data_IF_082359701584
#
_entry.id   IF_082359701584
#
_cell.length_a   1.000
_cell.length_b   1.000
_cell.length_c   1.000
_cell.angle_alpha   90.00
_cell.angle_beta   90.00
_cell.angle_gamma   90.00
#
_symmetry.space_group_name_H-M   'P 1'
#
loop_
_entity.id
_entity.type
_entity.pdbx_description
1 polymer ?
#
# COMPACT_ATOMS: atom_id res chain seq x y z
N UNK A 1 16.77 -5.82 -3.36
CA UNK A 1 15.92 -5.67 -1.90
C UNK A 1 15.45 -3.86 -1.80
N UNK A 2 14.21 -3.60 -1.47
CA UNK A 2 14.03 -2.10 -1.69
C UNK A 2 12.44 -2.53 -0.81
N UNK A 3 12.09 -1.30 -0.42
CA UNK A 3 10.49 -1.15 0.24
C UNK A 3 9.53 -1.90 0.27
N UNK A 4 9.58 -2.75 -1.13
CA UNK A 4 8.15 -3.51 -1.46
C UNK A 4 8.42 -4.56 -1.05
N UNK A 5 9.67 -5.38 -0.43
CA UNK A 5 10.08 -6.11 0.16
C UNK A 5 10.63 -6.43 1.64
N UNK A 6 10.44 -5.01 2.47
CA UNK A 6 10.31 -4.76 4.04
C UNK A 6 9.30 -4.23 4.62
N UNK A 7 8.22 -4.51 4.49
CA UNK A 7 6.72 -4.01 4.35
C UNK A 7 5.97 -4.72 5.63
N UNK A 8 5.17 -4.23 6.71
CA UNK A 8 4.61 -4.99 7.39
C UNK A 8 3.67 -6.03 6.91
N UNK A 9 3.44 -5.77 5.16
CA UNK A 9 2.31 -6.87 4.30
C UNK A 9 0.69 -6.40 5.10
N UNK A 10 0.80 -5.00 5.04
CA UNK A 10 -0.49 -4.36 5.39
C UNK A 10 -1.25 -3.66 4.09
N UNK A 11 -1.96 -4.68 3.67
CA UNK A 11 -2.82 -4.03 2.73
C UNK A 11 -4.07 -3.03 2.64
N UNK A 12 -3.68 -1.94 2.92
CA UNK A 12 -4.18 -0.72 3.50
C UNK A 12 -4.52 0.42 2.79
N UNK A 13 -5.63 1.72 3.23
CA UNK A 13 -5.15 2.64 1.86
C UNK A 13 -5.77 3.90 3.18
N UNK A 14 -5.27 3.56 4.06
CA UNK A 14 -5.52 4.32 5.32
C UNK A 14 -6.25 4.25 6.50
N UNK A 15 -5.50 4.52 7.78
CA UNK A 15 -6.97 4.64 8.72
C UNK A 15 -7.42 5.89 9.22
N UNK A 16 -8.23 6.13 10.24
CA UNK A 16 -8.90 7.50 9.84
C UNK A 16 -7.75 8.51 10.78
N UNK A 17 -7.01 8.37 11.67
CA UNK A 17 -6.32 9.15 12.32
C UNK A 17 -5.30 9.56 11.01
N UNK A 18 -4.99 9.22 9.96
CA UNK A 18 -3.92 9.29 9.26
C UNK A 18 -4.54 10.06 8.08
N UNK A 19 -6.15 9.76 7.91
CA UNK A 19 -6.52 10.94 7.00
C UNK A 19 -7.23 11.95 7.83
N UNK A 20 -7.46 11.87 9.51
CA UNK A 20 -7.78 13.07 9.77
C UNK A 20 -6.36 14.48 10.07
N UNK A 21 -5.01 13.42 9.74
CA UNK A 21 -3.80 14.25 9.64
C UNK A 21 -3.33 15.13 8.60
N UNK A 22 -3.88 13.79 7.61
CA UNK A 22 -3.63 14.50 6.17
C UNK A 22 -4.25 16.02 6.03
N UNK A 23 -5.97 15.70 6.36
CA UNK A 23 -6.64 16.68 6.13
C UNK A 23 -6.22 18.13 6.83
N UNK A 24 -5.35 17.76 7.44
CA UNK A 24 -4.67 19.50 8.25
C UNK A 24 -3.63 20.15 6.91
N UNK A 25 -3.18 19.66 6.13
CA UNK A 25 -2.28 19.82 4.85
C UNK A 25 -2.03 19.52 3.74
N UNK A 26 -3.39 18.99 3.37
CA UNK A 26 -3.94 18.77 2.02
C UNK A 26 -5.53 18.86 2.16
N UNK A 27 -5.83 19.29 0.54
CA UNK A 27 -7.09 19.16 0.42
C UNK A 27 -7.82 17.53 0.52
N UNK A 28 -9.20 17.45 0.59
CA UNK A 28 -9.99 16.34 0.56
C UNK A 28 -9.80 15.92 -0.22
N UNK A 29 -9.91 16.39 -1.62
CA UNK A 29 -10.02 15.86 -3.32
C UNK A 29 -8.69 14.77 -2.83
N UNK A 30 -7.47 15.73 -2.87
CA UNK A 30 -6.22 14.88 -2.74
C UNK A 30 -6.27 13.77 -2.35
N UNK A 31 -6.78 13.69 -0.92
CA UNK A 31 -6.59 12.73 0.09
C UNK A 31 -7.40 11.61 -0.42
N UNK A 32 -9.05 11.81 -0.75
CA UNK A 32 -9.70 11.06 -1.34
C UNK A 32 -9.51 10.18 -2.81
N UNK A 33 -9.11 11.29 -3.78
CA UNK A 33 -8.26 10.73 -5.02
C UNK A 33 -7.23 9.25 -4.73
N UNK A 34 -6.14 10.13 -3.21
CA UNK A 34 -5.35 8.75 -3.12
C UNK A 34 -5.64 7.30 -2.19
N UNK A 35 -7.15 7.85 -1.41
CA UNK A 35 -7.17 6.35 -0.93
C UNK A 35 -7.86 5.85 -1.80
N UNK A 36 -8.54 6.46 -3.27
CA UNK A 36 -9.08 5.64 -4.40
C UNK A 36 -8.21 5.20 -5.49
N UNK A 37 -6.86 5.43 -5.31
CA UNK A 37 -5.99 5.09 -6.03
C UNK A 37 -5.42 3.91 -5.39
N UNK A 38 -5.08 3.95 -4.23
CA UNK A 38 -4.57 2.62 -3.26
C UNK A 38 -5.70 2.08 -3.48
N UNK A 39 -7.31 1.67 -3.14
CA UNK A 39 -7.76 0.99 -3.15
C UNK A 39 -8.27 0.43 -4.81
N UNK A 40 -8.18 1.01 -5.43
CA UNK A 40 -7.82 0.19 -7.06
C UNK A 40 -6.48 -0.21 -7.21
N UNK A 41 -5.57 0.09 -6.71
CA UNK A 41 -4.28 -0.17 -6.78
C UNK A 41 -4.40 -1.71 -6.06
N UNK A 42 -4.95 -2.07 -5.28
CA UNK A 42 -4.98 -3.55 -4.03
C UNK A 42 -5.99 -4.33 -5.03
N UNK A 43 -6.87 -3.91 -5.29
CA UNK A 43 -7.79 -4.68 -6.02
C UNK A 43 -7.08 -5.14 -7.55
N UNK A 44 -6.30 -4.23 -8.34
CA UNK A 44 -5.40 -4.53 -9.35
C UNK A 44 -4.12 -5.37 -9.05
N UNK A 45 -3.46 -5.85 -7.59
CA UNK A 45 -2.50 -6.35 -7.29
C UNK A 45 -3.29 -7.96 -7.20
N UNK A 46 -4.48 -8.29 -6.68
CA UNK A 46 -5.24 -9.23 -6.35
C UNK A 46 -5.83 -9.71 -7.70
N UNK A 47 -6.02 -8.84 -8.58
CA UNK A 47 -6.30 -9.38 -10.17
C UNK A 47 -5.36 -10.05 -10.43
N UNK A 48 -4.51 -9.54 -10.80
CA UNK A 48 -3.28 -9.94 -11.42
C UNK A 48 -2.13 -11.01 -10.87
N UNK A 49 -2.30 -11.35 -9.58
CA UNK A 49 -1.41 -12.22 -9.16
C UNK A 49 -2.09 -13.13 -8.31
N UNK A 50 -3.68 -13.13 -7.73
CA UNK A 50 -4.51 -13.67 -7.25
C UNK A 50 -4.25 -13.61 -5.89
N UNK A 51 -5.40 -14.05 -4.78
CA UNK A 51 -5.37 -13.74 -3.50
C UNK A 51 -4.40 -14.69 -2.57
N UNK A 52 -4.55 -16.69 -3.43
CA UNK A 52 -3.81 -17.29 -3.09
C UNK A 52 -2.39 -16.81 -2.59
N UNK A 53 -1.85 -16.69 -4.09
CA UNK A 53 -0.48 -16.31 -4.82
C UNK A 53 0.19 -15.04 -3.45
N UNK A 54 -0.99 -13.79 -3.13
CA UNK A 54 -0.41 -12.95 -2.44
C UNK A 54 -0.55 -13.47 -0.59
N UNK A 55 -1.43 -14.65 -0.35
CA UNK A 55 -1.67 -15.20 0.81
C UNK A 55 -2.60 -13.91 1.55
N UNK A 56 -3.61 -13.33 1.02
CA UNK A 56 -4.23 -12.38 1.23
C UNK A 56 -5.58 -12.64 2.50
N UNK A 57 -5.35 -12.02 3.29
CA UNK A 57 -6.74 -12.25 4.48
C UNK A 57 -7.41 -11.31 4.32
N UNK A 58 -8.98 -11.05 4.71
CA UNK A 58 -9.29 -9.94 4.27
C UNK A 58 -9.68 -9.68 6.20
N UNK A 59 -8.78 -9.84 6.63
CA UNK A 59 -8.56 -9.75 8.58
C UNK A 59 -8.91 -8.05 8.82
N UNK A 60 -9.20 -7.24 8.08
CA UNK A 60 -9.39 -5.72 8.16
C UNK A 60 -8.22 -5.19 8.50
N UNK A 61 -7.78 -3.81 8.90
CA UNK A 61 -6.67 -3.35 9.53
C UNK A 61 -7.27 -2.83 11.37
N UNK A 62 -6.76 -2.90 12.70
CA UNK A 62 -6.85 -1.99 13.43
C UNK A 62 -6.39 -1.15 14.11
N UNK A 63 -7.34 -0.39 14.71
CA UNK A 63 -6.38 1.10 15.00
C UNK A 63 -6.85 1.19 16.23
N UNK A 64 -5.85 1.34 17.31
CA UNK A 64 -5.74 1.17 18.17
C UNK A 64 -5.75 2.74 19.10
N UNK A 65 -6.32 3.22 20.34
CA UNK A 65 -6.07 3.95 21.32
C UNK A 65 -6.24 3.88 22.89
N UNK A 66 -4.58 4.61 23.65
CA UNK A 66 -4.88 4.73 24.54
C UNK A 66 -5.48 5.80 25.36
N UNK A 67 -5.50 5.56 26.86
CA UNK A 67 -5.99 7.23 27.41
C UNK A 67 -5.19 7.84 27.18
N UNK A 68 -3.94 8.04 26.85
CA UNK A 68 -2.75 9.85 26.26
C UNK A 68 -3.55 9.56 24.53
N UNK A 69 -4.33 9.14 24.04
CA UNK A 69 -4.77 9.18 22.84
C UNK A 69 -5.88 9.41 22.47
N UNK A 70 -7.17 9.80 23.94
CA UNK A 70 -8.12 10.31 23.95
C UNK A 70 -8.71 11.14 22.91
N UNK A 71 -7.72 12.65 22.83
CA UNK A 71 -8.99 13.57 22.05
C UNK A 71 -8.40 13.04 20.57
N UNK A 72 -7.50 12.56 20.20
CA UNK A 72 -7.36 11.82 18.57
C UNK A 72 -8.37 10.72 18.78
N UNK A 73 -8.64 10.30 19.40
CA UNK A 73 -10.11 8.86 19.58
C UNK A 73 -11.11 9.67 19.82
N UNK A 74 -11.47 10.74 20.36
CA UNK A 74 -13.22 11.32 20.14
C UNK A 74 -12.94 11.77 18.89
N UNK A 75 -11.83 12.76 18.00
CA UNK A 75 -12.16 12.77 16.93
C UNK A 75 -12.52 12.09 15.80
N UNK A 76 -11.84 10.90 15.77
CA UNK A 76 -12.21 9.70 14.97
C UNK A 76 -13.16 9.30 15.24
N UNK A 77 -13.53 9.23 16.31
CA UNK A 77 -15.24 8.73 16.14
C UNK A 77 -16.50 9.83 15.98
N UNK A 78 -15.55 10.93 16.10
CA UNK A 78 -17.02 11.82 16.04
C UNK A 78 -16.84 11.67 14.03
N UNK A 79 -16.08 11.56 13.61
CA UNK A 79 -15.48 11.37 12.05
C UNK A 79 -16.22 10.63 11.07
N UNK A 80 -16.46 9.94 12.34
CA UNK A 80 -16.16 8.18 11.43
C UNK A 80 -17.69 7.76 10.43
N UNK A 81 -18.90 8.75 10.52
CA UNK A 81 -19.79 8.43 10.02
C UNK A 81 -19.71 9.26 8.25
N UNK A 82 -18.86 10.87 8.37
CA UNK A 82 -18.18 11.29 7.55
C UNK A 82 -17.02 10.38 6.37
N UNK A 83 -15.98 9.73 7.07
CA UNK A 83 -15.57 9.20 6.19
C UNK A 83 -16.31 8.10 5.75
N UNK A 84 -16.89 7.48 6.13
CA UNK A 84 -17.78 5.93 5.75
C UNK A 84 -18.62 6.51 4.60
N UNK A 85 -19.30 7.79 4.64
CA UNK A 85 -19.86 8.46 3.41
C UNK A 85 -18.98 8.37 2.27
N UNK A 86 -17.96 9.25 2.46
CA UNK A 86 -16.73 9.38 1.54
C UNK A 86 -16.24 8.11 0.96
N UNK A 87 -15.96 7.01 1.62
CA UNK A 87 -15.71 5.98 1.57
C UNK A 87 -16.73 5.26 0.88
N UNK A 88 -17.88 5.15 0.79
CA UNK A 88 -18.80 4.22 0.56
C UNK A 88 -18.70 4.51 -1.22
N UNK A 89 -18.43 6.11 -1.52
CA UNK A 89 -18.36 6.50 -3.15
C UNK A 89 -17.38 5.76 -3.78
N UNK A 90 -16.20 5.42 -3.24
CA UNK A 90 -15.03 5.13 -3.34
C UNK A 90 -14.77 3.19 -3.72
N UNK A 91 -15.45 2.99 -2.51
CA UNK A 91 -15.14 1.29 -2.51
C UNK A 91 -16.51 0.81 -2.58
N UNK A 92 -18.11 1.38 -2.68
CA UNK A 92 -19.45 0.74 -2.46
C UNK A 92 -19.49 -0.58 -1.32
N UNK A 93 -18.54 -0.10 -0.04
CA UNK A 93 -19.08 -0.41 1.11
C UNK A 93 -19.66 0.65 1.90
N UNK A 94 -20.83 0.37 2.60
CA UNK A 94 -21.35 0.85 3.67
C UNK A 94 -20.96 1.23 4.85
N UNK A 95 -20.15 0.19 5.27
CA UNK A 95 -18.92 0.80 6.92
C UNK A 95 -17.75 0.22 6.46
N UNK A 96 -17.16 1.32 6.07
CA UNK A 96 -15.57 0.53 5.64
C UNK A 96 -14.94 0.88 7.58
N UNK A 97 -15.36 1.61 7.81
CA UNK A 97 -14.84 1.86 9.43
C UNK A 97 -15.96 1.59 10.15
N UNK A 98 -15.41 1.16 11.19
CA UNK A 98 -16.70 0.88 12.74
C UNK A 98 -15.87 0.28 14.04
N UNK A 99 -17.01 0.88 14.95
CA UNK A 99 -16.08 0.45 16.80
C UNK A 99 -15.79 -1.34 16.48
N UNK A 100 -14.48 -0.91 17.20
CA UNK A 100 -13.96 -2.68 17.26
C UNK A 100 -13.64 -3.14 18.91
N UNK A 101 -14.05 -2.26 19.12
CA UNK A 101 -13.60 -1.82 21.26
C UNK A 101 -14.15 -3.56 21.62
N UNK A 102 -15.20 -3.62 21.60
CA UNK A 102 -15.56 -5.23 22.29
C UNK A 102 -14.50 -6.66 21.90
N UNK A 103 -13.80 -5.98 20.77
CA UNK A 103 -12.49 -7.05 20.16
C UNK A 103 -11.21 -6.69 21.37
N UNK A 104 -10.77 -5.42 21.67
CA UNK A 104 -9.72 -5.69 22.89
C UNK A 104 -9.30 -6.29 24.00
N UNK A 105 -10.79 -7.59 24.38
CA UNK A 105 -10.70 -8.35 25.31
C UNK A 105 -10.02 -9.55 24.47
N UNK A 106 -11.07 -10.01 23.40
CA UNK A 106 -10.51 -10.54 22.74
C UNK A 106 -9.14 -11.30 22.05
N UNK A 107 -8.38 -10.37 21.85
CA UNK A 107 -7.08 -9.77 21.56
C UNK A 107 -5.90 -9.83 22.97
N UNK A 108 -6.80 -9.87 24.24
CA UNK A 108 -6.06 -10.01 25.11
C UNK A 108 -5.26 -8.64 25.48
N UNK A 109 -5.54 -7.44 24.83
CA UNK A 109 -5.31 -6.18 25.16
C UNK A 109 -5.14 -5.86 26.58
N UNK A 110 -4.69 -4.72 26.86
CA UNK A 110 -4.43 -4.23 27.97
C UNK A 110 -3.83 -2.75 27.31
N UNK A 111 -4.66 -2.08 28.87
CA UNK A 111 -4.38 -0.13 28.49
C UNK A 111 -4.98 0.52 26.85
N UNK A 112 -6.27 -0.52 26.39
CA UNK A 112 -6.06 0.00 24.92
C UNK A 112 -8.19 0.28 25.70
N UNK A 113 -8.19 1.76 25.33
CA UNK A 113 -9.58 2.40 25.73
C UNK A 113 -10.37 2.25 24.59
N UNK A 114 -9.94 1.99 23.03
CA UNK A 114 -10.85 2.56 22.31
C UNK A 114 -10.02 1.69 20.92
N UNK A 115 -11.04 0.94 20.14
CA UNK A 115 -10.18 0.20 18.91
C UNK A 115 -11.70 0.20 17.69
N UNK A 116 -10.33 1.39 16.32
CA UNK A 116 -11.49 1.41 15.67
C UNK A 116 -11.01 -0.29 14.46
N UNK A 117 -12.11 -0.49 13.51
CA UNK A 117 -11.49 -1.94 12.25
C UNK A 117 -11.89 -0.58 11.13
N UNK A 118 -10.99 -1.10 10.12
CA UNK A 118 -11.34 -0.54 8.70
C UNK A 118 -11.37 -1.96 7.76
N UNK A 119 -12.85 -2.31 7.87
CA UNK A 119 -12.93 -3.60 6.99
C UNK A 119 -13.01 -3.85 5.32
N UNK A 120 -12.16 -2.55 4.52
CA UNK A 120 -11.64 -2.61 3.37
C UNK A 120 -10.12 -3.13 3.48
N UNK A 121 -9.48 -3.39 4.18
CA UNK A 121 -7.72 -3.84 4.43
C UNK A 121 -8.13 -5.13 5.03
N UNK A 122 -6.29 -5.62 4.69
CA UNK A 122 -6.11 -6.72 5.00
C UNK A 122 -4.75 -7.01 4.96
N UNK A 123 -4.12 -8.25 5.04
CA UNK A 123 -3.14 -8.91 5.22
C UNK A 123 -2.54 -9.50 3.72
N UNK A 124 -0.90 -9.36 3.18
CA UNK A 124 -0.29 -10.25 2.33
C UNK A 124 0.81 -10.77 2.80
N UNK A 125 1.06 -11.83 2.58
CA UNK A 125 3.15 -11.44 2.48
C UNK A 125 3.67 -11.45 0.91
N UNK A 126 4.09 -10.64 1.63
CA UNK A 126 5.36 -9.68 0.58
C UNK A 126 6.32 -10.65 0.25
N UNK A 127 7.08 -11.33 0.63
CA UNK A 127 7.82 -12.65 0.54
C UNK A 127 7.02 -13.28 -0.94
N UNK A 128 5.97 -13.55 -0.53
CA UNK A 128 5.17 -14.54 -1.73
C UNK A 128 4.61 -13.33 -3.14
N UNK A 129 3.85 -12.13 -2.36
CA UNK A 129 4.10 -11.18 -3.52
C UNK A 129 4.93 -10.98 -4.76
N UNK A 130 6.06 -10.67 -4.17
CA UNK A 130 7.61 -10.42 -4.64
C UNK A 130 7.65 -11.63 -5.68
N UNK A 131 7.74 -13.32 -5.30
CA UNK A 131 8.14 -14.41 -5.85
C UNK A 131 7.00 -14.18 -6.92
N UNK A 132 5.49 -14.19 -6.99
CA UNK A 132 4.50 -14.39 -7.65
C UNK A 132 4.70 -13.57 -8.92
N UNK A 133 5.18 -11.96 -8.55
CA UNK A 133 5.23 -10.99 -9.62
C UNK A 133 6.87 -11.20 -10.28
N UNK A 134 7.77 -12.27 -9.99
CA UNK A 134 8.76 -12.20 -10.34
C UNK A 134 8.61 -13.62 -11.76
N UNK A 135 7.63 -14.55 -11.12
CA UNK A 135 7.00 -15.35 -12.03
C UNK A 135 6.72 -15.36 -13.19
N UNK A 136 5.72 -14.14 -12.90
CA UNK A 136 4.77 -13.53 -13.89
C UNK A 136 5.10 -12.75 -15.02
N UNK A 137 6.92 -12.08 -14.62
CA UNK A 137 7.51 -11.18 -15.19
C UNK A 137 8.20 -12.46 -16.20
N UNK A 138 8.50 -13.38 -15.39
CA UNK A 138 9.47 -14.99 -16.39
C UNK A 138 8.43 -15.29 -17.66
N UNK A 139 7.26 -15.51 -17.17
CA UNK A 139 6.16 -16.13 -17.76
C UNK A 139 5.59 -15.38 -19.00
N UNK A 140 6.02 -13.76 -19.37
CA UNK A 140 5.69 -13.50 -20.18
C UNK A 140 7.42 -12.91 -20.75
N UNK A 141 8.12 -13.46 -21.05
CA UNK A 141 9.61 -13.52 -21.52
C UNK A 141 10.56 -12.41 -20.83
N UNK A 142 9.84 -11.61 -19.64
CA UNK A 142 10.65 -10.34 -19.07
C UNK A 142 12.06 -10.71 -18.55
N UNK A 143 13.23 -10.39 -18.91
CA UNK A 143 14.38 -11.28 -18.47
C UNK A 143 15.01 -10.07 -17.14
N UNK A 144 15.21 -11.22 -15.82
CA UNK A 144 15.49 -9.98 -15.05
C UNK A 144 16.79 -10.05 -14.70
N UNK A 145 17.65 -9.23 -14.49
CA UNK A 145 19.56 -9.25 -14.65
C UNK A 145 19.50 -8.59 -12.59
N UNK A 146 20.05 -9.61 -11.72
CA UNK A 146 19.82 -9.38 -10.33
C UNK A 146 21.71 -8.48 -10.19
N UNK A 147 22.07 -8.08 -9.43
CA UNK A 147 23.33 -8.18 -9.22
C UNK A 147 24.10 -6.55 -10.29
N UNK A 148 23.35 -6.36 -10.88
CA UNK A 148 23.86 -5.20 -11.85
C UNK A 148 23.20 -4.00 -11.34
N UNK A 149 24.03 -2.74 -11.41
CA UNK A 149 23.88 -1.04 -11.05
C UNK A 149 24.36 -0.65 -12.21
N UNK A 150 22.89 -0.13 -12.46
CA UNK A 150 22.81 1.39 -13.74
C UNK A 150 23.76 2.83 -12.85
N UNK A 151 24.93 2.81 -13.99
CA UNK A 151 26.28 3.22 -13.80
C UNK A 151 25.32 5.30 -14.49
N UNK A 152 24.90 4.96 -15.70
CA UNK A 152 24.77 5.89 -16.35
C UNK A 152 23.83 5.48 -17.76
N UNK A 153 22.94 6.40 -17.79
CA UNK A 153 21.39 6.09 -18.85
C UNK A 153 21.96 7.45 -19.68
N UNK A 154 22.61 7.12 -21.25
CA UNK A 154 22.59 8.56 -22.31
C UNK A 154 21.77 8.24 -23.22
N UNK A 155 21.42 9.34 -23.79
CA UNK A 155 20.19 9.25 -25.38
C UNK A 155 21.22 9.02 -26.41
N UNK A 156 21.13 8.37 -27.32
CA UNK A 156 21.87 8.50 -28.25
C UNK A 156 20.98 8.14 -29.86
N UNK A 157 20.41 9.25 -30.23
CA UNK A 157 19.75 9.61 -30.86
C UNK A 157 18.43 8.39 -31.09
N UNK A 158 18.51 7.41 -31.99
CA UNK A 158 17.45 6.40 -31.69
C UNK A 158 17.26 5.31 -30.58
N UNK A 159 18.11 5.36 -29.91
CA UNK A 159 18.20 4.21 -28.81
C UNK A 159 18.82 5.05 -27.52
N UNK A 160 18.37 4.65 -26.18
CA UNK A 160 18.98 4.77 -25.05
C UNK A 160 20.15 3.82 -24.54
N UNK A 161 21.36 4.28 -24.10
CA UNK A 161 22.66 3.50 -23.73
C UNK A 161 22.71 3.12 -22.43
N UNK A 162 22.72 2.27 -21.75
CA UNK A 162 22.82 2.10 -20.39
C UNK A 162 23.80 1.23 -19.74
N UNK A 163 24.62 1.67 -18.81
CA UNK A 163 25.99 1.38 -18.38
C UNK A 163 25.77 0.95 -17.33
N UNK A 164 26.60 -0.32 -16.90
CA UNK A 164 26.67 -0.78 -15.61
C UNK A 164 27.97 -0.60 -15.11
N UNK A 165 27.79 -1.14 -13.93
CA UNK A 165 29.48 -1.03 -12.81
C UNK A 165 29.96 -2.38 -13.05
N UNK A 166 29.89 -3.42 -13.64
CA UNK A 166 30.72 -4.71 -14.47
C UNK A 166 31.42 -4.00 -15.73
N UNK A 167 31.28 -3.07 -16.21
CA UNK A 167 31.74 -2.46 -17.75
C UNK A 167 30.77 -3.15 -18.86
N UNK A 168 29.31 -3.59 -18.55
CA UNK A 168 28.38 -3.88 -19.87
C UNK A 168 27.96 -2.71 -20.07
N UNK A 169 26.98 -3.09 -21.35
CA UNK A 169 26.01 -1.85 -21.76
C UNK A 169 25.07 -2.38 -22.48
N UNK A 170 24.03 -1.75 -22.28
CA UNK A 170 23.27 -2.37 -23.19
C UNK A 170 22.23 -0.93 -24.38
N UNK A 171 21.77 -1.42 -25.07
CA UNK A 171 21.06 -0.37 -26.11
C UNK A 171 19.67 -0.75 -26.18
N UNK A 172 18.71 0.25 -25.85
CA UNK A 172 17.16 0.31 -25.64
C UNK A 172 16.51 1.37 -26.73
N UNK A 173 15.01 1.29 -26.71
CA UNK A 173 14.80 2.04 -28.02
C UNK A 173 13.84 2.74 -26.62
N UNK A 174 13.57 2.50 -25.61
CA UNK A 174 12.91 3.24 -24.52
C UNK A 174 13.24 2.49 -23.06
N UNK A 175 13.86 3.45 -22.21
CA UNK A 175 14.11 3.39 -20.78
C UNK A 175 12.59 3.72 -19.98
N UNK A 176 12.65 3.13 -19.19
CA UNK A 176 11.32 3.43 -17.74
C UNK A 176 12.14 3.17 -16.40
N UNK A 177 13.01 4.54 -15.63
CA UNK A 177 13.00 4.46 -14.99
C UNK A 177 12.33 4.46 -13.17
N UNK A 178 11.99 3.23 -12.73
CA UNK A 178 11.48 2.74 -11.83
C UNK A 178 12.06 2.41 -10.18
N UNK A 179 12.69 3.66 -10.03
CA UNK A 179 13.24 3.47 -8.88
C UNK A 179 13.20 4.41 -7.42
N UNK A 180 11.56 4.92 -7.31
CA UNK A 180 11.24 5.22 -6.51
C UNK A 180 11.74 6.91 -6.13
N UNK A 181 12.21 7.16 -4.90
CA UNK A 181 12.90 8.31 -4.91
C UNK A 181 14.56 8.37 -5.06
N UNK A 182 14.81 7.15 -5.50
CA UNK A 182 16.51 7.04 -5.86
C UNK A 182 17.39 7.30 -6.86
N UNK A 183 16.19 8.01 -7.86
CA UNK A 183 16.80 8.47 -8.85
C UNK A 183 17.56 9.53 -8.80
#
# INVERSE_FOLDING_TARGET
YGASTRNAGFACFGSISELLTDLKSHSENDIFDLVEKRWKGLARLRQIIGDQSLDYEPFGGYEIFTSADKLLSDECYEKLNYFNSELHRITGKKNVYGDASTKIKEFGFSNIDRMLINNGEGQIDTGKMMKALLEKCRNVGIEILNGVDVTKIENENKFCRIDFNNGFSILSKKVLIAVNGFA
#
